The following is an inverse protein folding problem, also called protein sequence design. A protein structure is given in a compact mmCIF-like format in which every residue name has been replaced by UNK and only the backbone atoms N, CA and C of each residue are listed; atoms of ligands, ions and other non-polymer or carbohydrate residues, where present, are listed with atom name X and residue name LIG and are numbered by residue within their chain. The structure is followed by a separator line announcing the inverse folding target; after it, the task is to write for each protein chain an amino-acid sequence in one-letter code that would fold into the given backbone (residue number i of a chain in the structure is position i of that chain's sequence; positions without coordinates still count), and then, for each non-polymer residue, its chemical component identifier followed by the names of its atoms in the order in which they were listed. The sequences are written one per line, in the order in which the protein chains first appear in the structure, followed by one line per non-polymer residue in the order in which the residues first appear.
data_IF_319868974084
#
_entry.id   IF_319868974084
#
_cell.length_a   1.000
_cell.length_b   1.000
_cell.length_c   1.000
_cell.angle_alpha   90.00
_cell.angle_beta   90.00
_cell.angle_gamma   90.00
#
_symmetry.space_group_name_H-M   'P 1'
#
loop_
_entity.id
_entity.type
_entity.pdbx_description
1 polymer ?
#
# COMPACT_ATOMS: atom_id res chain seq x y z
N UNK A 1 68.54 -53.57 -22.44
CA UNK A 1 67.67 -53.42 -21.20
C UNK A 1 66.89 -52.10 -21.76
N UNK A 2 65.41 -52.38 -21.33
CA UNK A 2 65.02 -51.30 -22.14
C UNK A 2 63.55 -50.85 -20.85
N UNK A 3 63.81 -49.83 -20.63
CA UNK A 3 62.82 -49.07 -19.54
C UNK A 3 62.51 -47.60 -19.15
N UNK A 4 62.44 -47.24 -20.07
CA UNK A 4 61.50 -45.48 -20.11
C UNK A 4 60.58 -45.63 -19.29
N UNK A 5 60.14 -45.59 -18.03
CA UNK A 5 59.16 -45.27 -17.68
C UNK A 5 58.83 -43.96 -17.38
N UNK A 6 57.51 -43.93 -18.78
CA UNK A 6 56.69 -42.58 -18.59
C UNK A 6 55.58 -41.66 -17.72
N UNK A 7 55.46 -41.60 -16.79
CA UNK A 7 54.42 -41.91 -16.04
C UNK A 7 53.35 -40.37 -16.45
N UNK A 8 52.19 -41.25 -16.70
CA UNK A 8 51.16 -40.54 -16.97
C UNK A 8 50.63 -39.47 -16.30
N UNK A 9 50.84 -37.87 -16.63
CA UNK A 9 50.65 -37.03 -15.93
C UNK A 9 49.05 -36.07 -16.90
N UNK A 10 48.58 -36.59 -17.34
CA UNK A 10 47.50 -36.38 -18.32
C UNK A 10 46.06 -36.90 -17.72
N UNK A 11 45.95 -37.40 -16.79
CA UNK A 11 44.19 -37.92 -16.32
C UNK A 11 44.02 -36.21 -15.04
N UNK A 12 45.06 -36.18 -14.21
CA UNK A 12 44.61 -35.04 -13.41
C UNK A 12 44.51 -33.60 -13.83
N UNK A 13 44.59 -32.88 -14.80
CA UNK A 13 44.87 -31.92 -15.11
C UNK A 13 43.94 -31.71 -15.97
N UNK A 14 43.01 -32.53 -16.52
CA UNK A 14 41.22 -32.54 -17.08
C UNK A 14 40.46 -32.50 -16.33
N UNK A 15 40.43 -33.46 -15.07
CA UNK A 15 39.09 -33.35 -14.18
C UNK A 15 39.45 -31.94 -13.07
N UNK A 16 40.33 -31.21 -13.31
CA UNK A 16 40.22 -29.67 -12.61
C UNK A 16 39.59 -29.10 -13.21
N UNK A 17 40.21 -29.13 -14.92
CA UNK A 17 39.32 -28.16 -15.59
C UNK A 17 37.98 -28.27 -15.97
N UNK A 18 37.97 -29.38 -15.76
CA UNK A 18 35.85 -30.21 -15.91
C UNK A 18 35.45 -29.01 -14.73
N UNK A 19 35.95 -29.73 -13.92
CA UNK A 19 35.32 -28.84 -12.58
C UNK A 19 35.14 -27.43 -12.59
N UNK A 20 36.59 -26.64 -13.06
CA UNK A 20 37.05 -25.36 -12.79
C UNK A 20 35.70 -24.57 -13.89
N UNK A 21 35.38 -24.93 -15.45
CA UNK A 21 34.99 -24.74 -15.64
C UNK A 21 33.43 -24.68 -15.15
N UNK A 22 32.83 -25.88 -14.69
CA UNK A 22 31.60 -26.09 -14.00
C UNK A 22 31.36 -25.06 -13.14
N UNK A 23 32.27 -24.53 -12.03
CA UNK A 23 32.14 -23.78 -10.98
C UNK A 23 31.95 -22.52 -11.53
N UNK A 24 32.32 -22.10 -12.39
CA UNK A 24 32.71 -20.56 -13.01
C UNK A 24 31.14 -20.61 -14.13
N UNK A 25 30.38 -21.36 -14.64
CA UNK A 25 29.29 -21.94 -15.49
C UNK A 25 28.14 -21.52 -13.68
N UNK A 26 28.47 -22.18 -13.11
CA UNK A 26 27.41 -21.90 -12.10
C UNK A 26 27.29 -20.74 -11.28
N UNK A 27 28.70 -20.06 -10.87
CA UNK A 27 28.34 -18.58 -10.40
C UNK A 27 28.21 -18.08 -11.57
N UNK A 28 28.29 -17.78 -12.80
CA UNK A 28 27.77 -17.05 -13.97
C UNK A 28 26.35 -17.03 -14.04
N UNK A 29 25.60 -18.34 -13.96
CA UNK A 29 24.47 -18.65 -13.48
C UNK A 29 24.13 -18.24 -12.21
N UNK A 30 24.30 -18.42 -11.69
CA UNK A 30 23.79 -17.79 -10.42
C UNK A 30 23.71 -15.97 -10.21
N UNK A 31 24.72 -15.38 -10.55
CA UNK A 31 25.14 -13.81 -10.80
C UNK A 31 23.59 -13.87 -11.81
N UNK A 32 23.47 -14.38 -12.38
CA UNK A 32 22.23 -14.07 -13.75
C UNK A 32 20.81 -13.99 -13.42
N UNK A 33 20.64 -15.20 -12.74
CA UNK A 33 19.40 -15.75 -11.73
C UNK A 33 19.10 -14.65 -10.80
N UNK A 34 19.93 -14.08 -9.97
CA UNK A 34 19.94 -13.60 -8.89
C UNK A 34 20.08 -11.97 -9.61
N UNK A 35 20.37 -11.41 -10.41
CA UNK A 35 20.31 -10.02 -10.99
C UNK A 35 18.87 -9.85 -11.49
N UNK A 36 18.56 -11.18 -12.67
CA UNK A 36 16.78 -11.49 -13.14
C UNK A 36 15.78 -10.86 -12.07
N UNK A 37 16.05 -11.88 -10.96
CA UNK A 37 15.33 -11.37 -9.71
C UNK A 37 15.49 -10.03 -9.26
N UNK A 38 16.19 -9.39 -8.93
CA UNK A 38 16.17 -8.20 -8.61
C UNK A 38 15.39 -7.30 -9.79
N UNK A 39 16.09 -7.40 -11.21
CA UNK A 39 15.20 -6.37 -12.33
C UNK A 39 14.07 -6.62 -12.15
N UNK A 40 13.36 -7.75 -12.37
CA UNK A 40 12.14 -8.28 -12.68
C UNK A 40 11.12 -7.94 -10.94
N UNK A 41 11.33 -7.77 -10.08
CA UNK A 41 10.79 -6.64 -8.80
C UNK A 41 11.04 -5.48 -9.28
N UNK A 42 11.94 -4.60 -9.37
CA UNK A 42 12.35 -3.42 -9.85
C UNK A 42 11.03 -3.16 -10.76
N UNK A 43 10.95 -3.55 -11.95
CA UNK A 43 9.98 -3.35 -13.14
C UNK A 43 8.59 -3.68 -12.84
N UNK A 44 8.12 -4.68 -11.34
CA UNK A 44 6.84 -4.79 -11.15
C UNK A 44 6.61 -3.86 -10.34
N UNK A 45 7.51 -2.90 -9.40
CA UNK A 45 7.30 -2.04 -8.31
C UNK A 45 7.04 -0.62 -8.95
N UNK A 46 7.74 -0.35 -10.25
CA UNK A 46 7.60 0.65 -11.21
C UNK A 46 6.11 0.26 -11.46
N UNK A 47 5.74 -0.80 -12.58
CA UNK A 47 4.29 -0.51 -12.93
C UNK A 47 3.49 -0.87 -12.28
N UNK A 48 3.25 -1.39 -11.16
CA UNK A 48 2.03 -1.78 -10.57
C UNK A 48 2.18 -1.17 -8.45
N UNK A 49 3.33 -0.37 -8.49
CA UNK A 49 3.58 0.27 -7.24
C UNK A 49 3.89 -1.00 -5.72
N UNK A 50 4.04 -0.56 -4.69
CA UNK A 50 4.53 -1.31 -3.85
C UNK A 50 2.97 -2.52 -3.66
N UNK A 51 4.25 -3.49 -3.24
CA UNK A 51 3.11 -5.14 -2.62
C UNK A 51 2.30 -4.67 -1.52
N UNK A 52 1.06 -4.99 -1.72
CA UNK A 52 -0.13 -5.02 -0.68
C UNK A 52 0.27 -5.98 0.18
N UNK A 53 0.95 -6.32 1.42
CA UNK A 53 1.03 -6.49 2.22
C UNK A 53 -0.55 -7.51 2.73
N UNK A 54 -0.68 -8.67 2.12
CA UNK A 54 -1.81 -9.20 3.21
C UNK A 54 -1.75 -9.74 4.31
N UNK A 55 -2.59 -9.20 5.47
CA UNK A 55 -2.79 -9.21 6.97
C UNK A 55 -3.91 -9.98 7.47
N UNK A 56 -5.05 -10.05 6.31
CA UNK A 56 -6.34 -10.17 6.26
C UNK A 56 -7.01 -10.00 7.70
N UNK A 57 -7.42 -10.63 8.85
CA UNK A 57 -7.94 -10.60 10.17
C UNK A 57 -7.09 -10.88 11.59
N UNK A 58 -6.39 -11.15 10.95
CA UNK A 58 -5.31 -11.78 12.38
C UNK A 58 -4.21 -11.09 12.46
N UNK A 59 -3.98 -10.62 11.38
CA UNK A 59 -2.71 -9.45 11.14
C UNK A 59 -2.80 -8.39 12.42
N UNK A 60 -0.92 -8.53 12.91
CA UNK A 60 -0.57 -7.66 13.79
C UNK A 60 0.53 -6.54 13.56
N UNK A 61 0.49 -5.08 13.85
CA UNK A 61 1.85 -4.46 13.56
C UNK A 61 3.05 -4.95 14.47
N UNK A 62 3.64 -5.64 12.80
CA UNK A 62 5.34 -5.67 13.10
C UNK A 62 6.41 -4.23 12.79
N UNK A 63 7.59 -4.75 13.74
CA UNK A 63 8.69 -3.40 12.84
C UNK A 63 8.80 -3.22 11.93
N UNK A 64 9.15 -4.77 10.97
CA UNK A 64 9.07 -4.82 9.64
C UNK A 64 8.31 -4.46 8.23
N UNK A 65 7.18 -3.89 8.89
CA UNK A 65 5.82 -3.75 8.48
C UNK A 65 5.92 -1.92 7.86
N UNK A 66 6.45 -1.47 8.38
CA UNK A 66 6.02 0.15 8.80
C UNK A 66 6.03 0.71 7.57
N UNK A 67 5.40 1.68 7.14
CA UNK A 67 5.43 2.39 5.05
C UNK A 67 4.71 1.08 4.66
N UNK A 68 4.26 0.07 4.76
CA UNK A 68 4.37 -1.09 3.77
C UNK A 68 2.55 -0.83 3.54
N UNK A 69 2.09 -0.72 2.58
CA UNK A 69 0.71 -0.82 2.44
C UNK A 69 0.33 -2.43 2.61
N UNK A 70 -1.09 -2.56 2.92
CA UNK A 70 -1.56 -3.70 3.73
C UNK A 70 -3.08 -3.54 3.43
N UNK A 71 -3.49 -4.84 3.45
CA UNK A 71 -4.97 -5.28 3.45
C UNK A 71 -5.36 -6.11 4.91
N UNK A 72 -6.23 -5.14 5.31
CA UNK A 72 -6.31 -5.56 6.79
C UNK A 72 -8.29 -5.79 6.50
N UNK A 73 -8.71 -6.95 7.13
CA UNK A 73 -10.19 -7.20 7.11
C UNK A 73 -10.84 -7.83 8.56
N UNK A 74 -12.13 -7.16 8.41
CA UNK A 74 -12.64 -7.90 9.82
C UNK A 74 -13.90 -6.75 10.41
N UNK A 75 -14.31 -7.03 11.80
CA UNK A 75 -15.71 -6.06 11.75
C UNK A 75 -14.88 -4.63 12.67
N UNK A 76 -15.15 -3.70 12.09
CA UNK A 76 -15.15 -2.64 13.30
C UNK A 76 -15.17 -2.87 14.89
N UNK A 77 -14.15 -2.50 15.69
CA UNK A 77 -14.22 -2.07 16.89
C UNK A 77 -14.20 -0.47 17.35
N UNK A 78 -15.43 0.01 17.68
CA UNK A 78 -15.48 0.91 17.99
C UNK A 78 -14.81 1.11 19.46
N UNK A 79 -13.94 1.65 19.65
CA UNK A 79 -13.16 1.69 21.18
C UNK A 79 -13.79 3.16 22.32
N UNK A 80 -14.06 4.34 21.30
CA UNK A 80 -14.37 5.68 21.73
C UNK A 80 -15.77 5.98 21.32
N UNK A 81 -17.16 5.60 20.73
CA UNK A 81 -18.02 5.81 20.51
C UNK A 81 -18.40 7.46 19.88
N UNK A 82 -19.01 7.77 18.75
CA UNK A 82 -19.25 9.14 18.52
C UNK A 82 -19.99 9.69 19.56
N UNK A 83 -20.19 11.00 19.59
CA UNK A 83 -21.42 11.79 20.35
C UNK A 83 -21.60 13.40 19.96
N UNK A 84 -22.83 13.19 19.05
CA UNK A 84 -23.35 14.45 19.24
C UNK A 84 -24.30 15.37 20.57
N UNK A 85 -23.23 16.05 20.81
CA UNK A 85 -23.73 16.99 22.34
C UNK A 85 -24.82 17.66 22.47
N UNK A 86 -25.09 17.85 21.59
CA UNK A 86 -26.52 19.51 21.36
C UNK A 86 -27.62 18.19 21.82
N UNK A 87 -27.85 16.90 21.16
CA UNK A 87 -29.08 16.34 21.09
C UNK A 87 -28.53 15.64 22.17
N UNK A 88 -27.39 15.08 22.73
CA UNK A 88 -27.21 13.73 23.70
C UNK A 88 -27.52 12.15 23.00
N UNK A 89 -26.95 12.49 21.61
CA UNK A 89 -26.89 11.05 20.82
C UNK A 89 -25.59 10.31 20.76
N UNK A 90 -25.63 8.93 21.17
CA UNK A 90 -25.06 8.17 21.21
C UNK A 90 -24.84 6.87 20.00
N UNK A 91 -23.90 6.34 19.46
CA UNK A 91 -23.78 5.23 18.43
C UNK A 91 -23.04 4.28 18.40
N UNK A 92 -22.86 3.08 18.39
CA UNK A 92 -22.12 2.10 18.50
C UNK A 92 -21.66 2.04 16.75
N UNK A 93 -21.03 2.65 16.10
CA UNK A 93 -20.63 3.47 14.73
C UNK A 93 -19.53 4.16 14.40
N UNK A 94 -18.31 3.85 13.45
CA UNK A 94 -17.62 4.52 13.16
C UNK A 94 -17.31 5.82 13.32
N UNK A 95 -18.87 6.16 12.36
CA UNK A 95 -19.30 8.09 12.55
C UNK A 95 -20.86 7.64 12.46
N UNK A 96 -21.03 8.84 13.05
CA UNK A 96 -22.44 9.38 13.48
C UNK A 96 -22.62 10.92 12.60
N UNK A 97 -23.63 11.11 11.38
CA UNK A 97 -24.30 12.19 11.19
C UNK A 97 -25.70 12.13 11.51
N UNK A 98 -25.72 13.82 12.30
CA UNK A 98 -26.88 14.35 12.13
C UNK A 98 -27.51 15.01 10.94
N UNK A 99 -28.61 14.76 10.74
CA UNK A 99 -29.51 15.58 9.23
C UNK A 99 -30.41 16.51 9.92
N UNK A 100 -30.63 16.97 9.41
CA UNK A 100 -31.45 18.17 10.09
C UNK A 100 -32.33 18.99 8.67
N UNK A 101 -33.60 18.71 8.77
CA UNK A 101 -34.90 19.76 7.33
C UNK A 101 -35.66 20.19 7.87
N UNK A 102 -35.85 21.44 7.51
CA UNK A 102 -36.98 21.89 7.69
C UNK A 102 -38.28 21.64 6.92
N UNK A 103 -39.44 21.65 7.09
CA UNK A 103 -40.85 22.11 6.44
C UNK A 103 -41.21 23.36 6.06
N UNK A 104 -40.75 23.63 4.62
CA UNK A 104 -40.64 24.57 4.17
C UNK A 104 -41.05 24.44 2.58
N UNK A 105 -41.12 25.60 2.39
CA UNK A 105 -41.85 25.84 0.89
C UNK A 105 -40.52 25.70 -0.54
N UNK A 106 -40.95 24.81 -1.32
CA UNK A 106 -40.59 24.10 -2.48
C UNK A 106 -40.81 24.37 -3.81
N UNK A 107 -40.29 25.40 -4.65
CA UNK A 107 -40.53 25.55 -6.29
C UNK A 107 -40.13 23.90 -6.81
N UNK A 108 -40.94 23.61 -7.86
CA UNK A 108 -41.10 23.00 -8.59
C UNK A 108 -41.05 22.68 -10.23
N UNK A 109 -40.53 23.05 -11.40
CA UNK A 109 -41.34 22.97 -12.08
C UNK A 109 -40.96 22.10 -13.60
N UNK A 110 -42.10 21.22 -13.84
CA UNK A 110 -42.17 20.64 -14.88
C UNK A 110 -43.04 21.12 -16.12
N UNK A 111 -42.43 20.76 -17.32
CA UNK A 111 -42.51 20.86 -18.31
C UNK A 111 -43.20 22.38 -18.41
N UNK A 112 -42.37 23.69 -17.98
CA UNK A 112 -42.83 24.67 -18.08
C UNK A 112 -43.87 25.39 -17.33
N UNK A 113 -44.39 24.58 -16.40
CA UNK A 113 -45.58 24.92 -15.27
C UNK A 113 -44.55 24.93 -13.68
N UNK A 114 -45.03 26.11 -13.34
CA UNK A 114 -44.11 26.25 -11.62
C UNK A 114 -45.46 25.83 -10.85
N UNK A 115 -44.72 24.75 -9.38
CA UNK A 115 -45.68 24.59 -8.66
C UNK A 115 -44.75 24.74 -7.19
N UNK A 116 -46.03 24.93 -6.18
CA UNK A 116 -45.20 25.00 -4.96
C UNK A 116 -45.58 24.01 -4.27
N UNK A 117 -44.71 23.24 -3.51
CA UNK A 117 -44.99 22.45 -2.24
C UNK A 117 -44.88 22.45 -0.82
N UNK A 118 -45.52 22.18 0.57
CA UNK A 118 -44.46 22.21 1.38
C UNK A 118 -43.87 20.75 1.44
N UNK A 119 -42.58 21.20 1.87
CA UNK A 119 -41.64 19.34 2.02
C UNK A 119 -40.63 19.81 2.60
N UNK A 120 -40.16 18.60 3.26
CA UNK A 120 -38.95 18.17 4.35
C UNK A 120 -37.32 18.37 3.44
N UNK A 121 -36.91 19.81 3.61
CA UNK A 121 -35.68 20.27 2.52
C UNK A 121 -34.56 20.13 3.50
N UNK A 122 -32.99 19.99 3.49
CA UNK A 122 -32.22 19.80 4.15
C UNK A 122 -31.32 21.13 4.17
N UNK A 123 -31.75 21.91 3.64
CA UNK A 123 -31.49 23.24 3.36
C UNK A 123 -32.20 24.43 3.51
N UNK A 124 -31.64 25.94 4.04
CA UNK A 124 -33.05 26.81 3.29
C UNK A 124 -32.35 27.04 2.05
N UNK A 125 -34.27 27.57 1.57
CA UNK A 125 -34.47 27.94 0.51
C UNK A 125 -34.70 29.46 0.31
N UNK A 126 -34.16 30.17 -0.67
CA UNK A 126 -34.42 31.53 -0.42
C UNK A 126 -35.82 31.63 -1.01
N UNK A 127 -37.12 31.44 -0.37
CA UNK A 127 -37.94 32.18 -1.51
C UNK A 127 -38.18 33.08 -2.18
N UNK A 128 -37.31 34.38 -1.66
CA UNK A 128 -37.39 35.81 -2.80
C UNK A 128 -36.90 35.24 -4.04
N UNK A 129 -36.37 34.51 -4.32
CA UNK A 129 -36.00 33.74 -5.91
C UNK A 129 -37.28 32.87 -6.78
N UNK A 130 -38.28 32.66 -6.11
CA UNK A 130 -39.49 32.17 -6.65
C UNK A 130 -39.66 32.88 -7.53
N UNK A 131 -40.46 31.85 -8.74
CA UNK A 131 -41.52 32.85 -9.43
C UNK A 131 -42.46 33.51 -8.97
N UNK A 132 -43.26 32.97 -8.07
CA UNK A 132 -44.18 34.06 -6.97
C UNK A 132 -43.94 33.59 -5.74
N UNK A 133 -43.08 34.36 -4.85
CA UNK A 133 -42.74 34.61 -3.68
C UNK A 133 -44.08 34.93 -2.65
N UNK A 134 -44.98 35.58 -3.02
CA UNK A 134 -46.40 36.18 -2.57
C UNK A 134 -46.92 34.88 -1.69
N UNK A 135 -46.79 34.62 -0.51
CA UNK A 135 -47.60 33.40 -0.09
C UNK A 135 -46.75 31.95 0.08
N UNK A 136 -45.78 32.12 -0.51
CA UNK A 136 -44.82 31.08 -0.80
C UNK A 136 -43.32 31.43 0.50
N UNK A 137 -43.05 32.29 1.28
CA UNK A 137 -42.01 33.02 2.24
C UNK A 137 -41.46 31.88 3.16
N UNK A 138 -40.55 31.66 3.15
CA UNK A 138 -39.48 30.48 4.53
C UNK A 138 -38.82 31.27 5.37
N UNK A 139 -39.03 30.79 6.51
CA UNK A 139 -38.35 30.93 7.70
C UNK A 139 -36.85 31.10 7.59
N UNK A 140 -36.07 31.20 6.38
CA UNK A 140 -34.12 31.50 6.54
C UNK A 140 -33.92 30.43 7.07
N UNK A 141 -32.53 30.97 7.55
CA UNK A 141 -31.89 30.00 7.98
C UNK A 141 -31.74 29.28 8.89
N UNK A 142 -31.39 28.01 9.08
CA UNK A 142 -32.06 26.91 10.19
C UNK A 142 -31.54 27.11 11.51
N UNK A 143 -32.28 27.14 12.83
CA UNK A 143 -31.95 27.60 14.23
C UNK A 143 -31.06 26.15 14.44
N UNK A 144 -30.41 25.26 13.60
CA UNK A 144 -29.73 24.14 13.87
C UNK A 144 -29.64 23.47 12.68
N UNK A 145 -27.91 22.45 12.82
CA UNK A 145 -27.53 22.74 11.16
C UNK A 145 -26.85 20.95 11.61
N UNK A 146 -27.11 19.96 10.06
CA UNK A 146 -26.39 18.93 10.10
C UNK A 146 -24.83 18.91 10.86
N UNK A 147 -24.81 18.21 10.84
CA UNK A 147 -23.22 17.47 11.57
C UNK A 147 -22.51 16.58 11.55
N UNK A 148 -21.66 16.16 10.99
CA UNK A 148 -20.95 14.77 11.36
C UNK A 148 -20.32 14.88 12.91
N UNK A 149 -20.29 13.79 13.31
CA UNK A 149 -19.03 13.69 14.31
C UNK A 149 -18.23 12.06 14.34
N UNK A 150 -17.64 11.94 14.65
CA UNK A 150 -16.28 11.11 14.57
C UNK A 150 -16.06 10.01 15.59
N UNK A 151 -16.18 9.07 15.52
CA UNK A 151 -15.14 7.75 16.80
C UNK A 151 -13.96 8.46 17.39
N UNK A 152 -13.81 8.51 18.51
CA UNK A 152 -12.47 8.79 18.85
C UNK A 152 -11.46 7.65 18.71
N UNK A 153 -11.72 6.62 19.07
CA UNK A 153 -11.02 5.17 18.22
C UNK A 153 -12.12 4.10 17.81
N UNK A 154 -11.48 3.87 16.25
CA UNK A 154 -11.59 2.50 15.89
C UNK A 154 -10.67 1.89 15.30
N UNK A 155 -10.86 -0.02 15.77
CA UNK A 155 -9.90 -1.00 15.29
C UNK A 155 -10.42 -1.63 14.29
N UNK A 156 -9.72 -1.90 13.53
CA UNK A 156 -9.88 -3.28 12.54
C UNK A 156 -8.98 -3.97 12.66
N UNK A 157 -9.58 -5.01 13.40
CA UNK A 157 -8.27 -6.31 13.68
C UNK A 157 -7.50 -5.68 14.70
N UNK A 158 -6.32 -5.73 14.48
CA UNK A 158 -5.17 -4.91 15.80
C UNK A 158 -5.02 -3.63 15.58
N UNK A 159 -5.25 -3.09 13.84
CA UNK A 159 -4.86 -1.85 13.62
C UNK A 159 -5.80 -0.26 14.16
N UNK A 160 -5.37 0.66 14.54
CA UNK A 160 -5.88 2.00 14.53
C UNK A 160 -6.47 2.28 13.10
N UNK A 161 -7.30 2.98 13.14
CA UNK A 161 -7.93 3.94 11.37
C UNK A 161 -7.57 5.08 12.16
N UNK A 162 -7.01 5.84 10.88
CA UNK A 162 -7.14 7.41 10.59
C UNK A 162 -8.30 7.69 9.97
N UNK A 163 -8.30 8.94 10.89
CA UNK A 163 -9.64 9.81 10.19
C UNK A 163 -10.29 9.38 8.65
N UNK A 164 -9.11 9.82 7.91
CA UNK A 164 -9.12 9.89 6.14
C UNK A 164 -9.70 8.59 6.01
N UNK A 165 -9.18 7.64 6.25
CA UNK A 165 -9.89 6.24 5.78
C UNK A 165 -11.29 5.76 6.87
N UNK A 166 -11.60 6.32 8.28
CA UNK A 166 -12.86 6.41 8.91
C UNK A 166 -14.02 6.86 8.15
N UNK A 167 -13.35 8.20 7.42
CA UNK A 167 -15.12 9.04 7.12
C UNK A 167 -15.13 8.00 5.49
N UNK A 168 -13.91 7.21 5.03
CA UNK A 168 -14.39 6.50 3.53
C UNK A 168 -15.65 5.20 4.06
N UNK A 169 -15.60 5.40 5.45
CA UNK A 169 -16.84 4.16 5.40
C UNK A 169 -18.02 3.96 5.07
N UNK A 170 -18.39 3.05 4.03
CA UNK A 170 -19.57 2.83 3.51
C UNK A 170 -20.52 2.31 3.71
N UNK A 171 -21.76 3.23 3.81
CA UNK A 171 -23.10 2.18 4.43
C UNK A 171 -23.56 3.66 4.90
N UNK A 172 -24.98 3.42 5.20
CA UNK A 172 -25.68 4.63 6.31
C UNK A 172 -27.32 3.53 6.98
N UNK A 173 -27.14 3.81 8.24
CA UNK A 173 -28.24 3.46 8.62
C UNK A 173 -28.59 4.30 10.18
N UNK A 174 -30.24 4.50 10.00
CA UNK A 174 -30.79 5.13 11.26
C UNK A 174 -30.55 4.73 12.39
N UNK A 175 -30.30 5.49 13.32
CA UNK A 175 -30.01 6.20 14.91
C UNK A 175 -31.14 6.45 15.41
N UNK A 176 -31.82 5.87 16.18
CA UNK A 176 -32.95 6.16 16.86
C UNK A 176 -32.44 6.96 18.24
N UNK A 177 -32.76 8.01 18.34
CA UNK A 177 -32.84 9.61 19.54
C UNK A 177 -33.12 8.37 20.42
N UNK A 178 -32.53 9.29 21.72
CA UNK A 178 -32.75 8.50 23.38
C UNK A 178 -32.76 9.82 23.85
N UNK A 179 -34.48 10.24 23.58
CA UNK A 179 -35.50 11.06 24.03
C UNK A 179 -35.14 11.36 25.79
N UNK A 180 -34.64 10.15 26.54
CA UNK A 180 -34.45 10.83 27.99
C UNK A 180 -33.28 11.28 28.56
N UNK A 181 -32.09 11.11 27.14
CA UNK A 181 -30.91 11.58 27.41
C UNK A 181 -30.97 13.38 27.25
N UNK A 182 -32.08 13.54 26.36
CA UNK A 182 -31.76 15.21 26.13
C UNK A 182 -31.77 16.46 27.06
N UNK A 183 -31.30 17.30 26.70
CA UNK A 183 -31.23 18.57 27.12
C UNK A 183 -32.98 18.98 27.87
N UNK A 184 -33.15 19.67 28.58
CA UNK A 184 -34.57 20.08 28.77
C UNK A 184 -35.31 21.00 28.19
N UNK A 185 -34.04 21.79 27.65
CA UNK A 185 -35.11 22.77 27.00
C UNK A 185 -35.33 21.94 25.08
N UNK A 186 -34.59 21.39 24.84
CA UNK A 186 -34.84 20.17 23.47
C UNK A 186 -36.01 19.68 23.66
N UNK A 187 -36.07 18.98 24.68
CA UNK A 187 -37.35 17.98 25.65
C UNK A 187 -38.55 18.47 25.59
N UNK A 188 -38.30 19.92 25.95
CA UNK A 188 -39.94 20.67 25.67
C UNK A 188 -40.11 20.89 24.46
N UNK A 189 -39.00 20.90 23.35
CA UNK A 189 -39.14 21.83 22.11
C UNK A 189 -39.60 20.53 20.37
N UNK A 190 -38.88 19.40 21.57
CA UNK A 190 -38.80 18.45 20.22
C UNK A 190 -39.56 16.98 21.12
N UNK A 191 -40.37 16.36 19.81
CA UNK A 191 -41.00 15.04 19.82
C UNK A 191 -40.58 13.96 19.49
N UNK A 192 -40.84 12.82 19.57
CA UNK A 192 -39.83 11.74 18.72
C UNK A 192 -41.06 10.72 17.72
N UNK A 193 -41.14 10.79 16.79
CA UNK A 193 -41.91 10.23 15.53
C UNK A 193 -40.50 9.57 14.76
N UNK A 194 -41.12 8.22 15.05
CA UNK A 194 -39.85 6.95 14.47
C UNK A 194 -39.00 7.12 14.82
N UNK A 195 -37.64 6.88 14.08
CA UNK A 195 -36.44 7.51 14.58
C UNK A 195 -35.85 8.99 13.92
N UNK A 196 -37.16 10.21 14.37
CA UNK A 196 -36.63 11.35 14.11
C UNK A 196 -37.17 11.83 15.35
N UNK A 197 -36.22 13.14 15.58
CA UNK A 197 -37.26 14.81 16.44
C UNK A 197 -37.96 15.42 15.65
N UNK A 198 -38.96 16.09 15.71
CA UNK A 198 -39.77 16.43 15.04
C UNK A 198 -40.20 17.98 16.16
N UNK A 199 -40.24 19.17 15.69
CA UNK A 199 -40.94 20.46 16.57
C UNK A 199 -42.40 20.46 16.01
N UNK A 200 -42.76 19.89 15.11
CA UNK A 200 -44.25 19.36 14.68
C UNK A 200 -45.46 19.23 15.89
N UNK A 201 -46.37 19.90 15.92
CA UNK A 201 -47.30 19.39 17.63
C UNK A 201 -48.20 18.09 17.19
N UNK A 202 -48.06 18.42 15.36
CA UNK A 202 -49.32 17.26 14.49
C UNK A 202 -48.18 16.52 13.63
N UNK A 203 -47.52 15.27 14.26
CA UNK A 203 -46.87 14.84 13.20
C UNK A 203 -46.98 14.71 11.94
N UNK A 204 -48.50 13.84 11.72
CA UNK A 204 -49.00 13.95 10.36
C UNK A 204 -49.16 15.49 10.00
N UNK A 205 -49.46 16.31 10.61
CA UNK A 205 -49.86 17.83 9.82
C UNK A 205 -48.47 18.47 10.35
N UNK A 206 -47.45 18.93 9.65
CA UNK A 206 -45.94 19.66 9.83
C UNK A 206 -46.57 21.07 9.40
N UNK A 207 -45.64 22.09 10.49
CA UNK A 207 -46.19 23.58 9.90
C UNK A 207 -45.08 24.54 9.25
N UNK A 208 -45.00 25.19 8.68
CA UNK A 208 -44.02 25.96 7.61
C UNK A 208 -43.16 26.40 8.81
N UNK A 209 -42.03 25.97 8.73
CA UNK A 209 -40.82 26.49 9.89
C UNK A 209 -40.77 25.34 10.80
N UNK A 210 -41.27 24.19 10.73
CA UNK A 210 -41.18 23.14 11.82
C UNK A 210 -39.71 22.56 11.41
N UNK A 211 -38.98 22.28 12.50
CA UNK A 211 -38.04 20.83 12.22
C UNK A 211 -37.85 19.25 12.38
N UNK A 212 -37.09 18.54 11.50
CA UNK A 212 -37.14 17.41 11.71
C UNK A 212 -35.68 16.68 11.49
N UNK A 213 -35.04 16.32 12.70
CA UNK A 213 -33.71 15.82 12.69
C UNK A 213 -33.76 14.53 13.00
N UNK A 214 -32.88 13.71 12.54
CA UNK A 214 -32.78 12.55 12.26
C UNK A 214 -30.80 11.89 12.71
N UNK A 215 -30.39 10.91 12.89
CA UNK A 215 -29.17 10.61 12.89
C UNK A 215 -29.58 8.90 11.64
N UNK A 216 -28.11 9.32 11.47
CA UNK A 216 -27.31 7.76 10.44
C UNK A 216 -26.21 7.94 11.37
N UNK A 217 -25.97 6.28 11.30
CA UNK A 217 -24.39 5.83 11.51
C UNK A 217 -23.90 4.83 10.53
N UNK A 218 -22.30 4.74 10.03
CA UNK A 218 -21.71 3.74 9.57
C UNK A 218 -22.33 2.03 9.73
N UNK A 219 -22.73 0.96 9.37
CA UNK A 219 -23.34 0.03 10.06
C UNK A 219 -22.09 -0.82 10.18
N UNK A 220 -21.81 -1.04 11.84
CA UNK A 220 -21.23 -2.39 11.82
C UNK A 220 -21.33 -3.61 10.99
N UNK A 221 -20.46 -3.73 10.22
CA UNK A 221 -20.30 -5.08 9.23
C UNK A 221 -18.61 -5.12 8.77
N UNK A 222 -18.39 -6.48 8.10
CA UNK A 222 -17.10 -6.53 8.01
C UNK A 222 -16.80 -5.55 7.21
N UNK A 223 -15.54 -5.16 7.03
CA UNK A 223 -14.86 -4.08 6.22
C UNK A 223 -13.72 -4.66 5.69
N UNK A 224 -12.71 -4.27 3.90
CA UNK A 224 -11.97 -4.72 3.97
C UNK A 224 -10.89 -3.34 3.73
N UNK A 225 -10.38 -2.84 4.43
CA UNK A 225 -9.47 -1.40 4.22
C UNK A 225 -7.88 -1.79 3.52
N UNK A 226 -7.69 -1.23 2.61
CA UNK A 226 -6.07 -1.48 2.14
C UNK A 226 -5.51 -0.09 2.28
N UNK A 227 -4.26 0.06 3.15
CA UNK A 227 -3.98 1.70 3.45
C UNK A 227 -2.03 0.96 4.08
N UNK A 228 -1.48 2.11 4.16
CA UNK A 228 -0.55 1.96 4.66
C UNK A 228 -0.12 1.74 5.88
N UNK A 229 0.73 1.01 6.54
CA UNK A 229 1.19 1.11 8.86
C UNK A 229 1.44 2.01 8.46
N UNK A 230 1.36 2.92 9.71
CA UNK A 230 2.48 3.56 10.37
C UNK A 230 1.94 3.69 11.87
N UNK A 231 2.92 2.71 12.15
CA UNK A 231 2.95 2.54 14.05
C UNK A 231 2.25 1.12 13.58
N UNK A 232 0.98 1.77 14.56
CA UNK A 232 -0.37 0.93 14.90
C UNK A 232 -1.72 1.22 14.14
N UNK A 233 -1.34 2.54 13.34
CA UNK A 233 -2.28 2.91 12.71
C UNK A 233 -2.39 2.81 11.43
N UNK A 234 -3.31 2.78 10.77
CA UNK A 234 -3.84 2.33 9.46
C UNK A 234 -4.04 4.03 8.74
N UNK A 235 -2.87 4.34 7.87
CA UNK A 235 -3.26 5.92 7.26
C UNK A 235 -2.86 5.73 5.70
N UNK A 236 -3.47 6.91 5.00
CA UNK A 236 -3.35 6.78 3.69
C UNK A 236 -1.59 6.62 3.05
N UNK A 237 -1.88 6.47 2.09
CA UNK A 237 -0.01 6.07 1.62
C UNK A 237 -0.34 7.36 1.18
N UNK A 238 1.00 7.87 0.54
CA UNK A 238 1.31 9.03 -0.40
C UNK A 238 0.68 9.15 -1.51
N UNK A 239 -0.52 10.52 -1.81
CA UNK A 239 -1.29 10.16 -2.85
C UNK A 239 -0.27 10.20 -4.31
N UNK A 240 -0.81 9.23 -5.14
CA UNK A 240 -0.54 9.09 -6.21
C UNK A 240 -2.09 9.81 -7.50
N UNK A 241 -1.00 10.05 -8.52
CA UNK A 241 -2.59 11.32 -9.05
C UNK A 241 -3.72 10.93 -9.34
N UNK A 242 -4.69 11.04 -8.77
CA UNK A 242 -6.04 10.80 -8.60
C UNK A 242 -6.14 9.63 -7.66
N UNK A 243 -5.64 8.89 -6.79
CA UNK A 243 -5.76 8.20 -5.90
C UNK A 243 -5.41 8.63 -4.36
N UNK A 244 -6.39 8.57 -3.62
CA UNK A 244 -6.20 8.79 -1.97
C UNK A 244 -5.26 7.82 -1.38
N UNK A 245 -5.05 7.28 -1.60
CA UNK A 245 -3.84 6.53 -0.83
C UNK A 245 -3.99 5.27 -0.39
N UNK A 246 -5.51 4.86 -0.01
CA UNK A 246 -6.39 3.49 0.83
C UNK A 246 -8.01 3.63 -0.14
N UNK A 247 -7.55 2.59 0.25
CA UNK A 247 -9.35 1.88 -0.19
C UNK A 247 -9.96 1.00 1.16
N UNK A 248 -11.51 1.06 1.06
CA UNK A 248 -12.29 1.00 2.15
C UNK A 248 -13.48 0.26 1.33
N UNK A 249 -13.67 -1.32 1.70
CA UNK A 249 -14.53 -1.87 0.94
C UNK A 249 -15.32 -2.89 1.84
N UNK A 250 -16.70 -2.95 1.39
CA UNK A 250 -17.58 -3.75 2.29
C UNK A 250 -17.43 -5.08 2.30
N UNK A 251 -17.24 -5.86 3.05
CA UNK A 251 -16.92 -7.70 3.27
C UNK A 251 -15.74 -7.87 3.65
N UNK A 252 -15.18 -9.09 3.42
CA UNK A 252 -13.76 -9.41 3.21
C UNK A 252 -13.71 -10.06 1.99
N UNK A 253 -12.63 -8.99 1.51
CA UNK A 253 -12.11 -8.97 -0.14
C UNK A 253 -10.97 -9.91 0.10
N UNK A 254 -10.84 -10.66 -1.01
CA UNK A 254 -9.24 -11.04 -1.06
C UNK A 254 -8.38 -10.29 -1.81
N UNK A 255 -7.22 -9.51 -1.85
CA UNK A 255 -6.12 -9.38 -2.61
C UNK A 255 -6.20 -9.74 -3.72
N UNK A 256 -6.75 -11.33 -4.63
CA UNK A 256 -6.69 -11.42 -5.74
C UNK A 256 -8.04 -10.25 -6.68
N UNK A 257 -9.00 -10.07 -6.42
CA UNK A 257 -10.35 -9.39 -6.65
C UNK A 257 -9.64 -7.80 -6.74
N UNK A 258 -8.56 -7.11 -5.86
CA UNK A 258 -8.14 -5.66 -5.79
C UNK A 258 -6.83 -5.19 -6.16
N UNK A 259 -5.76 -6.51 -6.07
CA UNK A 259 -4.17 -5.93 -6.92
C UNK A 259 -3.93 -7.22 -7.71
N UNK A 260 -3.65 -7.00 -8.45
CA UNK A 260 -2.52 -8.23 -9.31
C UNK A 260 -1.12 -8.60 -8.39
N UNK A 261 -0.89 -9.83 -8.06
CA UNK A 261 0.15 -10.58 -7.63
C UNK A 261 1.58 -9.93 -8.05
N UNK A 262 2.00 -9.26 -7.07
CA UNK A 262 3.82 -8.66 -6.92
C UNK A 262 4.80 -10.03 -7.09
N UNK A 263 5.73 -10.39 -7.82
CA UNK A 263 7.20 -11.13 -7.56
C UNK A 263 7.10 -10.90 -5.79
N UNK A 264 7.62 -12.05 -5.35
CA UNK A 264 8.08 -11.56 -3.58
C UNK A 264 9.60 -11.30 -3.60
N UNK A 265 9.66 -10.07 -2.73
CA UNK A 265 11.01 -9.12 -2.61
C UNK A 265 12.18 -10.28 -2.69
N UNK A 266 13.58 -9.95 -3.55
CA UNK A 266 14.35 -11.00 -3.40
C UNK A 266 15.13 -11.16 -2.51
N UNK A 267 15.60 -12.16 -1.69
CA UNK A 267 16.38 -12.28 0.10
C UNK A 267 17.60 -12.42 -0.33
N UNK A 268 18.35 -11.98 0.37
CA UNK A 268 19.87 -12.58 0.57
C UNK A 268 20.94 -12.06 -0.60
N UNK A 269 20.19 -11.30 -1.41
CA UNK A 269 20.63 -10.67 -2.56
C UNK A 269 22.23 -10.90 -2.65
N UNK A 270 22.77 -9.95 -1.41
CA UNK A 270 24.37 -9.90 -1.25
C UNK A 270 25.34 -10.89 -1.57
N UNK A 271 24.51 -12.02 -0.20
CA UNK A 271 25.32 -13.32 0.43
C UNK A 271 25.45 -14.05 -1.49
N UNK A 272 24.14 -13.76 -2.55
CA UNK A 272 24.47 -14.71 -3.47
C UNK A 272 25.11 -14.15 -4.55
N UNK A 273 25.64 -12.97 -4.16
CA UNK A 273 26.43 -11.90 -5.37
C UNK A 273 27.88 -12.52 -4.93
N UNK A 274 28.24 -12.32 -3.35
CA UNK A 274 29.25 -13.02 -3.07
C UNK A 274 29.51 -14.64 -3.29
N UNK A 275 28.44 -15.51 -3.28
CA UNK A 275 28.69 -16.93 -3.65
C UNK A 275 29.09 -16.86 -4.97
N UNK A 276 28.38 -16.20 -6.02
CA UNK A 276 28.55 -16.26 -7.56
C UNK A 276 30.07 -16.14 -7.90
N UNK A 277 30.73 -14.62 -7.07
CA UNK A 277 32.57 -14.22 -7.06
C UNK A 277 33.05 -15.70 -6.23
N UNK A 278 32.72 -16.24 -5.31
CA UNK A 278 33.32 -17.29 -4.79
C UNK A 278 33.81 -18.72 -5.75
N UNK A 279 32.65 -18.86 -6.28
CA UNK A 279 32.44 -19.94 -7.23
C UNK A 279 33.14 -19.71 -8.40
N UNK A 280 33.02 -18.06 -8.93
CA UNK A 280 34.05 -17.80 -10.10
C UNK A 280 35.39 -17.69 -10.03
N UNK A 281 35.90 -17.30 -8.42
CA UNK A 281 37.37 -17.14 -8.73
C UNK A 281 38.09 -18.86 -8.04
N UNK A 282 37.16 -19.75 -7.23
CA UNK A 282 37.57 -20.78 -7.49
C UNK A 282 37.85 -21.73 -8.72
N UNK A 283 36.44 -21.66 -9.56
CA UNK A 283 36.37 -21.93 -10.92
C UNK A 283 37.73 -21.32 -11.61
N UNK A 284 37.87 -20.09 -11.71
CA UNK A 284 39.13 -19.41 -12.49
C UNK A 284 40.46 -20.02 -11.80
N UNK A 285 40.44 -20.52 -10.61
CA UNK A 285 41.84 -20.82 -10.00
C UNK A 285 42.21 -22.41 -10.37
N UNK A 286 41.02 -23.20 -10.42
CA UNK A 286 40.80 -24.88 -10.68
C UNK A 286 41.78 -24.59 -12.69
N UNK A 287 40.87 -23.51 -13.39
CA UNK A 287 41.20 -23.36 -14.67
C UNK A 287 42.83 -23.17 -14.90
N UNK A 288 43.30 -22.36 -13.78
CA UNK A 288 44.94 -21.79 -13.98
C UNK A 288 45.96 -22.45 -13.50
N UNK A 289 45.32 -24.15 -12.90
CA UNK A 289 46.38 -24.55 -12.47
C UNK A 289 47.16 -25.67 -13.44
N UNK A 290 46.80 -25.45 -14.55
CA UNK A 290 47.39 -25.83 -15.78
C UNK A 290 48.63 -24.76 -16.75
N UNK A 291 47.75 -24.12 -16.42
CA UNK A 291 48.83 -22.52 -16.94
C UNK A 291 49.64 -21.99 -16.41
N UNK A 292 50.25 -21.03 -17.49
CA UNK A 292 51.29 -20.30 -16.12
C UNK A 292 51.00 -19.75 -15.00
N UNK A 293 49.75 -19.57 -14.46
CA UNK A 293 49.14 -18.67 -13.55
C UNK A 293 49.06 -19.65 -12.39
N UNK A 294 49.65 -21.17 -12.91
CA UNK A 294 48.95 -22.67 -11.42
C UNK A 294 49.12 -21.04 -10.09
N UNK A 295 48.32 -21.57 -9.17
CA UNK A 295 48.47 -21.27 -8.02
C UNK A 295 48.11 -19.58 -7.88
N UNK A 296 48.20 -18.58 -8.48
CA UNK A 296 47.69 -16.96 -8.43
C UNK A 296 46.32 -16.96 -7.57
N UNK A 297 46.03 -16.49 -6.60
CA UNK A 297 44.96 -16.45 -6.24
C UNK A 297 44.38 -14.78 -6.90
N UNK A 298 45.21 -14.21 -6.98
CA UNK A 298 45.10 -12.86 -7.17
C UNK A 298 44.96 -12.20 -8.95
N UNK A 299 45.64 -13.26 -9.71
CA UNK A 299 45.05 -13.85 -11.32
C UNK A 299 43.41 -13.83 -11.28
N UNK A 300 43.24 -15.31 -10.66
CA UNK A 300 41.68 -16.04 -10.37
C UNK A 300 40.98 -14.55 -9.83
N UNK A 301 41.39 -13.98 -8.73
CA UNK A 301 40.43 -13.05 -8.19
C UNK A 301 39.53 -11.72 -9.47
N UNK A 302 41.00 -11.59 -10.19
CA UNK A 302 40.52 -10.68 -11.73
C UNK A 302 39.97 -11.39 -12.35
N UNK A 303 39.96 -11.84 -12.45
CA UNK A 303 39.50 -13.19 -13.99
C UNK A 303 38.08 -13.06 -13.14
N UNK A 304 37.61 -13.80 -11.83
CA UNK A 304 36.30 -13.76 -11.22
C UNK A 304 35.30 -12.57 -11.34
N UNK A 305 35.97 -11.22 -10.94
CA UNK A 305 35.78 -10.09 -11.09
C UNK A 305 35.51 -10.03 -12.42
N UNK A 306 35.69 -10.00 -13.49
CA UNK A 306 35.81 -9.72 -14.79
C UNK A 306 34.34 -10.55 -15.08
N UNK A 307 34.33 -11.75 -14.95
CA UNK A 307 33.44 -12.68 -15.44
C UNK A 307 32.15 -12.29 -15.07
N UNK A 308 31.75 -12.17 -13.56
CA UNK A 308 31.06 -11.75 -12.86
C UNK A 308 30.19 -10.53 -13.11
N UNK A 309 30.95 -9.58 -12.99
CA UNK A 309 30.34 -8.04 -13.54
C UNK A 309 30.15 -7.92 -14.78
N UNK A 310 30.98 -8.27 -16.03
CA UNK A 310 30.48 -7.83 -17.01
C UNK A 310 29.20 -8.66 -17.17
N UNK A 311 29.02 -9.79 -16.85
CA UNK A 311 27.60 -10.49 -17.17
C UNK A 311 26.31 -9.72 -16.59
N UNK A 312 26.82 -9.30 -15.11
CA UNK A 312 25.63 -8.64 -14.58
C UNK A 312 25.18 -7.14 -14.77
N UNK A 313 26.61 -6.51 -15.41
CA UNK A 313 26.71 -5.29 -15.89
C UNK A 313 25.77 -4.85 -17.15
N UNK A 314 26.11 -6.06 -18.35
CA UNK A 314 25.37 -6.43 -19.39
C UNK A 314 23.55 -6.81 -19.36
N UNK A 315 23.50 -7.09 -18.18
CA UNK A 315 22.08 -7.72 -18.23
C UNK A 315 21.27 -5.89 -17.34
N UNK A 316 22.17 -5.25 -16.73
CA UNK A 316 21.47 -3.89 -16.35
C UNK A 316 21.24 -2.64 -17.36
N UNK A 317 21.94 -2.95 -18.28
CA UNK A 317 22.09 -2.11 -19.57
C UNK A 317 20.95 -1.55 -20.26
N UNK A 318 19.70 -2.39 -20.38
CA UNK A 318 18.61 -2.06 -20.70
C UNK A 318 17.65 -1.46 -19.55
N UNK A 319 17.84 -1.14 -18.15
CA UNK A 319 17.01 -1.21 -17.17
C UNK A 319 17.68 0.33 -16.39
N UNK A 320 18.68 -0.24 -15.97
CA UNK A 320 19.65 1.38 -15.08
C UNK A 320 20.82 1.14 -15.76
N UNK A 321 21.15 2.56 -16.24
CA UNK A 321 22.40 2.88 -16.59
C UNK A 321 23.22 2.83 -15.02
N UNK A 322 22.71 3.61 -14.27
CA UNK A 322 23.81 3.93 -12.81
C UNK A 322 24.54 2.29 -12.36
N UNK A 323 23.45 1.09 -12.09
CA UNK A 323 23.62 -0.07 -11.51
C UNK A 323 24.74 -1.03 -12.95
N UNK A 324 24.52 -0.95 -14.30
CA UNK A 324 25.56 -0.97 -15.21
C UNK A 324 26.72 -0.12 -14.91
N UNK A 325 26.60 0.61 -14.68
CA UNK A 325 27.91 1.53 -14.76
C UNK A 325 28.91 0.76 -13.58
N UNK A 326 28.10 0.66 -12.48
CA UNK A 326 29.05 0.22 -10.95
C UNK A 326 29.36 -1.34 -11.73
N UNK A 327 28.53 -1.90 -12.52
CA UNK A 327 29.01 -3.51 -12.25
C UNK A 327 30.57 -3.03 -13.09
N UNK A 328 30.22 -2.81 -14.53
CA UNK A 328 31.07 -2.22 -15.34
C UNK A 328 32.18 -1.88 -14.61
N UNK A 329 32.36 -0.84 -14.03
CA UNK A 329 33.29 -0.53 -13.15
C UNK A 329 34.29 -1.72 -12.52
N UNK A 330 33.10 -2.61 -12.22
CA UNK A 330 33.94 -3.61 -11.28
C UNK A 330 34.88 -4.70 -12.32
N UNK A 331 34.41 -4.74 -13.57
CA UNK A 331 34.83 -5.50 -14.33
C UNK A 331 36.23 -4.96 -14.53
N UNK A 332 36.38 -3.65 -15.25
CA UNK A 332 37.24 -3.33 -15.42
C UNK A 332 38.41 -3.00 -14.82
N UNK A 333 38.72 -2.86 -12.97
CA UNK A 333 39.57 -2.47 -12.46
C UNK A 333 39.84 -3.86 -11.69
N UNK A 334 39.26 -5.40 -12.25
CA UNK A 334 39.40 -6.89 -12.14
C UNK A 334 40.54 -7.15 -13.47
N UNK A 335 39.71 -6.82 -14.52
CA UNK A 335 41.09 -6.74 -15.99
C UNK A 335 42.24 -6.21 -15.49
N UNK A 336 42.50 -5.10 -15.15
CA UNK A 336 43.62 -4.15 -14.70
C UNK A 336 44.08 -4.99 -13.34
N UNK A 337 43.49 -5.89 -12.60
CA UNK A 337 44.29 -6.52 -11.50
C UNK A 337 44.71 -7.62 -12.12
N UNK A 338 44.32 -8.38 -13.28
CA UNK A 338 44.64 -10.07 -14.28
C UNK A 338 45.39 -9.43 -15.01
N UNK A 339 45.52 -8.22 -15.87
CA UNK A 339 46.66 -7.95 -16.57
C UNK A 339 47.81 -7.61 -15.55
N UNK A 340 48.36 -6.55 -14.45
CA UNK A 340 49.08 -6.54 -13.93
C UNK A 340 50.03 -7.50 -13.54
N UNK A 341 49.03 -8.96 -12.75
CA UNK A 341 49.55 -9.20 -12.15
C UNK A 341 49.79 -10.77 -13.07
N UNK A 342 49.70 -10.59 -14.77
CA UNK A 342 50.29 -11.46 -16.01
C UNK A 342 51.92 -10.65 -16.07
N UNK A 343 51.61 -9.27 -16.23
CA UNK A 343 53.02 -8.39 -16.47
C UNK A 343 53.90 -8.89 -15.54
N UNK A 344 53.73 -8.77 -14.08
CA UNK A 344 54.05 -8.90 -13.30
C UNK A 344 55.71 -10.24 -12.88
N UNK A 345 54.47 -11.32 -13.62
CA UNK A 345 55.07 -12.55 -13.56
C UNK A 345 55.88 -13.17 -14.89
N UNK A 346 55.64 -12.24 -16.03
CA UNK A 346 56.57 -12.19 -17.03
C UNK A 346 57.46 -11.83 -16.67
N UNK A 347 58.02 -10.35 -16.26
CA UNK A 347 58.99 -9.97 -15.89
C UNK A 347 60.23 -10.35 -14.90
N UNK A 348 59.24 -11.12 -13.92
CA UNK A 348 60.51 -11.75 -12.59
C UNK A 348 60.83 -13.39 -13.60
N UNK A 349 60.02 -13.81 -14.56
CA UNK A 349 61.06 -15.06 -15.60
C UNK A 349 62.07 -14.40 -16.27
N UNK A 350 62.05 -13.18 -16.99
CA UNK A 350 63.07 -12.50 -18.19
C UNK A 350 64.57 -12.56 -17.31
N UNK A 351 64.21 -12.41 -16.04
CA UNK A 351 66.04 -12.45 -15.24
C UNK A 351 66.29 -14.21 -14.87
#
# INVERSE_FOLDING_TARGET
MTSTYRVKQGGMGWGSRIAGAVLLLAGLGLIAWNERRVMDYGAAMTRHGAPVLDLGDAGRPAAGQYGSVTRVSGIPQIVDAPRDPEFNVRANSPILIRHVEMFQWREITVGGATHYELDWVDRPIDASSFAKPAGHVNPGAFPIQGRQFEAGEVKLGNFRLGEAILRAFPGRTSVAPNEKGMPPNLAATFQRVDDALVTSAKSAHPRLGDLRVSWEGVPIQSMTVVARIDGDTLVPAPPKAGDPGFEVQVGDRSLLEVIPALPEPPQAVLLLRGLAFVLAIVGSSLLALTSRMERDLLFAIGIGAVVVSAVAGVMWLAGDAMAASVWLLVAVLGAGLAIWRVQQRTATRAI
#
